data_IF_944162766692
#
_entry.id   IF_944162766692
#
_cell.length_a   1.000
_cell.length_b   1.000
_cell.length_c   1.000
_cell.angle_alpha   90.00
_cell.angle_beta   90.00
_cell.angle_gamma   90.00
#
_symmetry.space_group_name_H-M   'P 1'
#
loop_
_entity.id
_entity.type
_entity.pdbx_description
1 polymer ?
#
# COMPACT_ATOMS: atom_id res chain seq x y z
N UNK A 1 -8.38 0.93 5.56
CA UNK A 1 -8.23 2.48 5.98
C UNK A 1 -6.89 2.70 5.95
N UNK A 2 -5.73 1.41 6.00
CA UNK A 2 -4.30 1.80 6.13
C UNK A 2 -3.67 3.13 5.82
N UNK A 3 -3.78 2.74 4.23
CA UNK A 3 -3.22 3.88 3.26
C UNK A 3 -3.80 5.34 3.35
N UNK A 4 -5.02 5.45 3.27
CA UNK A 4 -6.07 6.49 3.78
C UNK A 4 -5.52 7.07 5.45
N UNK A 5 -5.71 6.18 6.19
CA UNK A 5 -5.39 6.78 7.43
C UNK A 5 -3.87 7.54 7.71
N UNK A 6 -3.55 6.76 7.43
CA UNK A 6 -1.32 6.97 7.00
C UNK A 6 -1.07 7.53 6.03
N UNK A 7 -0.98 8.88 5.58
CA UNK A 7 -0.83 9.80 4.55
C UNK A 7 0.72 9.32 4.70
N UNK A 8 1.37 8.44 3.41
CA UNK A 8 2.63 7.94 2.94
C UNK A 8 3.01 7.14 3.89
N UNK A 9 2.88 5.85 4.00
CA UNK A 9 3.09 4.57 4.66
C UNK A 9 3.48 3.84 3.27
N UNK A 10 4.76 3.28 3.99
CA UNK A 10 5.93 2.22 3.24
C UNK A 10 4.41 0.58 2.87
N UNK A 11 5.10 0.10 2.31
CA UNK A 11 4.58 -1.31 1.80
C UNK A 11 5.09 -2.33 3.58
N UNK A 12 6.40 -2.14 4.08
CA UNK A 12 6.37 -2.75 5.02
C UNK A 12 5.72 -2.38 6.30
N UNK A 13 5.39 -1.17 6.27
CA UNK A 13 4.36 -0.60 7.17
C UNK A 13 2.70 -1.49 7.13
N UNK A 14 2.37 -1.56 5.44
CA UNK A 14 1.17 -2.18 5.09
C UNK A 14 1.11 -4.10 5.84
N UNK A 15 2.32 -4.56 5.08
CA UNK A 15 2.96 -5.80 5.79
C UNK A 15 2.67 -6.05 7.49
N UNK A 16 3.18 -5.17 8.24
CA UNK A 16 2.92 -5.61 9.55
C UNK A 16 1.63 -5.00 10.08
N UNK A 17 1.01 -4.12 9.75
CA UNK A 17 -0.83 -3.90 10.13
C UNK A 17 -1.25 -4.45 9.43
N UNK A 18 -1.43 -5.06 8.29
CA UNK A 18 -2.41 -6.44 8.29
C UNK A 18 -1.99 -7.77 8.57
N UNK A 19 -0.82 -7.91 9.11
CA UNK A 19 -0.11 -9.14 9.34
C UNK A 19 -0.46 -10.09 8.23
N UNK A 20 0.18 -9.59 6.93
CA UNK A 20 -0.14 -10.55 5.68
C UNK A 20 1.39 -10.71 5.16
N UNK A 21 1.28 -11.69 4.39
CA UNK A 21 2.70 -11.77 3.71
C UNK A 21 3.05 -10.86 2.88
N UNK A 22 4.45 -10.69 2.59
CA UNK A 22 4.96 -9.25 2.03
C UNK A 22 4.72 -9.64 -0.10
N UNK A 23 4.55 -10.72 -0.59
CA UNK A 23 4.08 -11.13 -1.53
C UNK A 23 2.29 -10.95 -2.20
N UNK A 24 1.45 -10.90 -0.76
CA UNK A 24 0.18 -10.65 -0.66
C UNK A 24 0.21 -9.66 -0.97
N UNK A 25 0.62 -8.70 -0.20
CA UNK A 25 0.25 -6.95 -0.04
C UNK A 25 1.07 -6.69 -1.26
N UNK A 26 1.95 -7.13 -1.96
CA UNK A 26 2.33 -6.51 -2.94
C UNK A 26 1.11 -6.32 -4.32
N UNK A 27 0.88 -7.83 -4.57
CA UNK A 27 -0.21 -7.66 -5.41
C UNK A 27 -1.30 -7.26 -4.86
N UNK A 28 -1.80 -7.22 -3.85
CA UNK A 28 -2.91 -6.14 -3.76
C UNK A 28 -2.55 -4.58 -4.18
N UNK A 29 -1.32 -4.16 -3.39
CA UNK A 29 -1.45 -2.57 -4.04
C UNK A 29 -1.31 -2.97 -5.79
N UNK A 30 -0.57 -3.12 -5.78
CA UNK A 30 -0.61 -3.45 -7.40
C UNK A 30 -1.86 -3.32 -7.76
N UNK A 31 -2.44 -4.20 -7.70
CA UNK A 31 -4.02 -4.03 -8.04
C UNK A 31 -4.89 -2.72 -7.85
N UNK A 32 -4.43 -2.26 -6.75
CA UNK A 32 -5.04 -0.85 -6.56
C UNK A 32 -4.14 0.25 -6.89
N UNK A 33 -2.86 0.03 -7.17
CA UNK A 33 -2.15 1.31 -8.46
C UNK A 33 -2.67 1.22 -9.80
N UNK A 34 -2.92 -0.14 -10.35
CA UNK A 34 -4.20 -0.18 -11.65
C UNK A 34 -5.01 0.12 -11.66
N UNK A 35 -5.89 0.02 -10.52
CA UNK A 35 -7.12 1.28 -10.29
C UNK A 35 -7.25 2.61 -9.89
N UNK A 36 -5.81 2.87 -10.27
CA UNK A 36 -5.94 4.16 -10.02
C UNK A 36 -5.98 4.99 -8.33
N UNK A 37 -6.32 4.15 -6.98
CA UNK A 37 -6.69 4.16 -6.34
C UNK A 37 -5.82 4.33 -5.01
N UNK A 38 -4.37 3.65 -5.36
CA UNK A 38 -2.54 3.86 -4.93
C UNK A 38 -1.94 4.82 -5.59
N UNK A 39 -1.04 5.65 -5.61
CA UNK A 39 -0.29 5.91 -6.35
C UNK A 39 1.30 5.67 -5.24
N UNK A 40 2.53 5.00 -6.61
CA UNK A 40 3.49 5.11 -5.25
C UNK A 40 4.37 5.86 -5.97
N UNK A 41 5.25 7.24 -5.44
CA UNK A 41 6.32 7.35 -5.14
C UNK A 41 7.48 7.53 -4.15
N UNK A 42 8.55 7.40 -4.33
CA UNK A 42 9.98 6.54 -3.23
C UNK A 42 9.81 6.47 -2.92
N UNK A 43 9.11 4.66 -3.04
CA UNK A 43 8.67 4.26 -1.85
C UNK A 43 7.46 4.23 -1.25
N UNK A 44 6.82 5.23 -0.87
CA UNK A 44 5.74 5.53 -0.16
C UNK A 44 4.53 5.21 -1.22
N UNK A 45 3.29 4.53 -0.11
CA UNK A 45 2.15 4.67 -1.04
C UNK A 45 1.41 5.98 -0.88
N UNK A 46 0.53 6.45 -1.45
CA UNK A 46 -0.20 7.47 -1.20
C UNK A 46 -1.79 7.14 -1.96
N UNK A 47 -2.54 7.24 -1.02
CA UNK A 47 -4.40 7.28 -1.36
C UNK A 47 -4.58 8.25 -2.61
N UNK A 48 -5.32 8.04 -3.36
CA UNK A 48 -5.80 9.43 -4.15
C UNK A 48 -7.23 9.54 -3.51
#
# INVERSE_FOLDING_TARGET
>A
MLIHEAPRCTQKYVVEAAGKDQGQVARAIDRLIELGLVVKKENRLMAQ
#
